data_IF_372000340814
#
_entry.id   IF_372000340814
#
_cell.length_a   1.000
_cell.length_b   1.000
_cell.length_c   1.000
_cell.angle_alpha   90.00
_cell.angle_beta   90.00
_cell.angle_gamma   90.00
#
_symmetry.space_group_name_H-M   'P 1'
#
loop_
_entity.id
_entity.type
_entity.pdbx_description
1 polymer ?
#
# COMPACT_ATOMS: atom_id res chain seq x y z
N UNK A 1 -17.11 -6.30 20.23
CA UNK A 1 -17.01 -5.18 20.02
C UNK A 1 -16.42 -4.50 18.90
N UNK A 2 -16.50 -4.88 17.78
CA UNK A 2 -16.01 -5.09 16.59
C UNK A 2 -16.68 -4.58 15.34
N UNK A 3 -17.23 -3.84 15.70
CA UNK A 3 -18.89 -3.69 14.42
C UNK A 3 -18.84 -2.48 13.71
N UNK A 4 -18.15 -0.98 14.79
CA UNK A 4 -17.80 -0.02 14.44
C UNK A 4 -17.32 0.51 12.97
N UNK A 5 -15.83 -0.14 12.49
CA UNK A 5 -14.86 0.43 11.11
C UNK A 5 -16.44 -0.03 10.47
N UNK A 6 -16.45 -1.11 10.35
CA UNK A 6 -17.23 -1.64 9.24
C UNK A 6 -18.83 -0.89 8.95
N UNK A 7 -18.95 -0.36 9.72
CA UNK A 7 -20.53 0.13 9.98
C UNK A 7 -20.27 1.86 9.22
N UNK A 8 -19.32 2.46 9.63
CA UNK A 8 -18.66 3.25 9.06
C UNK A 8 -18.47 3.51 7.38
N UNK A 9 -17.72 2.11 7.09
CA UNK A 9 -17.65 2.35 5.69
C UNK A 9 -18.52 1.75 4.70
N UNK A 10 -19.91 1.25 5.48
CA UNK A 10 -21.07 1.03 4.85
C UNK A 10 -21.84 2.23 4.35
N UNK A 11 -21.79 3.17 5.25
CA UNK A 11 -22.53 4.64 5.75
C UNK A 11 -21.48 5.28 4.70
N UNK A 12 -19.79 5.34 4.38
CA UNK A 12 -19.40 6.24 3.18
C UNK A 12 -19.74 5.39 1.66
N UNK A 13 -20.24 4.28 2.04
CA UNK A 13 -20.58 3.70 0.24
C UNK A 13 -21.51 4.12 0.01
N UNK A 14 -23.06 4.36 0.95
CA UNK A 14 -23.87 4.65 0.87
C UNK A 14 -23.94 6.18 0.50
N UNK A 15 -23.14 7.11 0.97
CA UNK A 15 -23.12 8.53 0.83
C UNK A 15 -22.43 8.30 -0.45
N UNK A 16 -21.91 7.84 -0.69
CA UNK A 16 -20.79 7.81 -1.68
C UNK A 16 -21.65 7.33 -3.19
N UNK A 17 -22.86 6.59 -2.82
CA UNK A 17 -23.81 6.20 -3.74
C UNK A 17 -24.76 7.55 -4.33
N UNK A 18 -25.24 7.89 -3.25
CA UNK A 18 -26.42 8.83 -2.86
C UNK A 18 -26.04 10.09 -3.70
N UNK A 19 -25.33 10.64 -3.04
CA UNK A 19 -24.29 12.19 -3.82
C UNK A 19 -23.53 12.05 -5.48
N UNK A 20 -23.84 10.66 -5.67
CA UNK A 20 -22.33 10.77 -7.01
C UNK A 20 -20.93 11.09 -6.82
N UNK A 21 -20.68 10.89 -5.42
CA UNK A 21 -19.23 11.45 -5.47
C UNK A 21 -18.03 10.67 -4.82
N UNK A 22 -16.89 10.64 -5.34
CA UNK A 22 -15.42 9.26 -4.83
C UNK A 22 -15.42 10.11 -3.59
N UNK A 23 -15.43 8.58 -2.55
CA UNK A 23 -14.94 8.50 -1.38
C UNK A 23 -13.66 7.90 -1.26
N UNK A 24 -12.63 8.48 -0.73
CA UNK A 24 -11.43 8.01 -0.23
C UNK A 24 -11.20 8.30 1.34
N UNK A 25 -10.75 6.56 1.64
CA UNK A 25 -10.50 6.28 3.00
C UNK A 25 -9.04 5.74 3.52
N UNK A 26 -8.33 6.44 4.13
CA UNK A 26 -7.24 6.59 4.76
C UNK A 26 -6.95 5.22 5.80
N UNK A 27 -6.69 4.08 5.56
CA UNK A 27 -6.66 3.57 7.00
C UNK A 27 -5.29 2.77 6.88
N UNK A 28 -4.43 2.45 8.28
CA UNK A 28 -3.55 2.25 8.76
C UNK A 28 -3.24 0.87 8.97
N UNK A 29 -2.60 0.50 8.09
CA UNK A 29 -2.07 -1.36 8.37
C UNK A 29 -1.49 -1.57 10.17
N UNK A 30 -2.08 -3.26 10.19
CA UNK A 30 -2.02 -3.45 11.27
C UNK A 30 -0.68 -3.69 11.89
N UNK A 31 0.12 -4.00 12.78
CA UNK A 31 1.32 -3.54 13.20
C UNK A 31 1.58 -5.38 12.85
N UNK A 32 1.26 -6.26 12.21
CA UNK A 32 1.79 -7.56 11.95
C UNK A 32 2.26 -7.63 10.82
N UNK A 33 1.73 -6.78 9.93
CA UNK A 33 2.61 -6.18 8.27
C UNK A 33 4.01 -6.36 8.67
N UNK A 34 4.58 -5.68 9.77
CA UNK A 34 5.96 -5.54 9.91
C UNK A 34 7.04 -6.55 10.01
N UNK A 35 6.34 -7.86 10.43
CA UNK A 35 6.89 -9.19 10.52
C UNK A 35 6.63 -10.19 9.12
N UNK A 36 6.07 -9.48 8.28
CA UNK A 36 5.56 -10.35 7.05
C UNK A 36 6.87 -9.99 6.20
N UNK A 37 7.48 -11.77 5.60
CA UNK A 37 8.93 -11.81 4.75
C UNK A 37 8.47 -12.70 3.53
N UNK A 38 8.09 -12.79 2.52
CA UNK A 38 7.85 -13.02 1.29
C UNK A 38 8.90 -12.39 -0.30
N UNK A 39 8.56 -13.23 -1.18
CA UNK A 39 9.29 -12.36 -1.99
C UNK A 39 8.05 -11.80 -2.78
N UNK A 40 7.30 -11.80 -2.81
CA UNK A 40 5.97 -11.29 -3.68
C UNK A 40 5.60 -10.19 -2.39
N UNK A 41 5.14 -9.29 -3.19
CA UNK A 41 4.40 -8.05 -2.74
C UNK A 41 3.00 -8.44 -1.67
N UNK A 42 2.82 -9.30 -2.48
CA UNK A 42 1.25 -9.42 -1.89
C UNK A 42 1.43 -9.93 -0.70
N UNK A 43 2.24 -11.22 -0.18
CA UNK A 43 3.17 -11.61 0.63
C UNK A 43 3.10 -10.90 2.06
N UNK A 44 3.90 -9.86 1.75
CA UNK A 44 4.03 -8.32 2.64
C UNK A 44 2.92 -7.95 2.64
N UNK A 45 1.72 -7.31 2.27
CA UNK A 45 0.59 -6.81 2.66
C UNK A 45 -0.44 -6.88 1.71
N UNK A 46 -1.32 -7.40 1.95
CA UNK A 46 -3.04 -7.74 1.83
C UNK A 46 -4.03 -7.14 2.71
N UNK A 47 -5.09 -7.67 1.84
CA UNK A 47 -6.28 -6.74 2.47
C UNK A 47 -6.68 -7.26 3.92
N UNK A 48 -5.87 -8.55 4.54
CA UNK A 48 -6.02 -9.01 5.99
C UNK A 48 -5.65 -7.97 7.05
N UNK A 49 -3.81 -7.13 6.56
CA UNK A 49 -3.70 -6.06 6.98
C UNK A 49 -4.32 -4.81 7.18
N UNK A 50 -5.60 -5.08 6.84
CA UNK A 50 -6.75 -3.99 7.42
C UNK A 50 -6.90 -4.72 8.49
N UNK A 51 -7.32 -3.41 9.69
CA UNK A 51 -8.48 -4.21 10.93
C UNK A 51 -9.58 -3.88 10.76
N UNK A 52 -10.34 -4.84 10.64
CA UNK A 52 -11.89 -5.15 10.62
C UNK A 52 -11.93 -5.53 9.06
N UNK A 53 -10.97 -5.67 8.04
CA UNK A 53 -10.74 -5.88 6.78
C UNK A 53 -12.33 -6.72 5.81
N UNK A 54 -12.66 -7.50 6.96
CA UNK A 54 -13.78 -8.68 5.69
C UNK A 54 -15.04 -7.64 5.67
N UNK A 55 -15.14 -6.39 6.62
CA UNK A 55 -16.20 -5.55 5.95
C UNK A 55 -15.65 -4.52 5.16
N UNK A 56 -14.65 -3.73 5.14
CA UNK A 56 -14.17 -3.06 4.64
C UNK A 56 -13.80 -3.38 3.25
N UNK A 57 -13.30 -4.49 3.01
CA UNK A 57 -12.90 -5.42 1.87
C UNK A 57 -13.98 -5.55 1.06
N UNK A 58 -15.59 -6.08 1.67
CA UNK A 58 -17.02 -6.38 1.12
C UNK A 58 -17.13 -4.96 0.21
N UNK A 59 -17.22 -3.90 1.43
CA UNK A 59 -18.06 -2.55 1.21
C UNK A 59 -17.05 -2.19 0.07
N UNK A 60 -15.86 -1.58 -0.08
CA UNK A 60 -15.07 -1.23 -0.89
C UNK A 60 -14.83 -1.39 -2.21
N UNK A 61 -15.11 -0.61 -3.02
CA UNK A 61 -14.92 -0.80 -4.79
C UNK A 61 -13.32 -1.53 -5.28
N UNK A 62 -12.52 -0.47 -4.65
CA UNK A 62 -11.29 -0.57 -4.72
C UNK A 62 -10.36 -0.76 -3.43
N UNK A 63 -9.29 -1.12 -3.07
CA UNK A 63 -8.02 -1.20 -1.98
C UNK A 63 -6.94 -1.26 -2.26
N UNK A 64 -6.20 -0.79 -2.30
CA UNK A 64 -5.00 -0.03 -2.39
C UNK A 64 -3.96 0.05 -1.69
N UNK A 65 -2.89 -0.72 -1.71
CA UNK A 65 -1.99 -0.84 -0.22
C UNK A 65 -0.96 -0.07 -1.11
N UNK A 66 0.30 1.01 0.07
CA UNK A 66 1.75 1.40 -0.50
C UNK A 66 2.16 0.54 0.04
N UNK A 67 3.28 0.21 -0.41
CA UNK A 67 4.43 -0.85 0.37
C UNK A 67 5.97 0.03 -0.13
N UNK A 68 6.67 0.04 0.59
CA UNK A 68 8.49 0.37 0.46
C UNK A 68 9.23 0.08 1.90
N UNK A 69 10.32 -0.65 1.44
CA UNK A 69 11.74 -0.91 2.11
C UNK A 69 11.96 -0.24 2.80
N UNK A 70 11.73 -0.06 3.96
CA UNK A 70 12.06 1.10 5.09
C UNK A 70 13.58 0.99 5.36
N UNK A 71 13.79 0.06 5.52
CA UNK A 71 15.37 -0.40 5.80
C UNK A 71 16.45 0.57 4.58
N UNK A 72 16.00 0.74 3.28
CA UNK A 72 16.62 1.29 2.12
C UNK A 72 16.54 3.17 2.75
N UNK A 73 15.76 3.41 3.80
CA UNK A 73 15.74 4.95 4.43
C UNK A 73 17.32 5.37 4.99
N UNK A 74 17.74 3.95 5.72
CA UNK A 74 18.92 4.22 6.39
C UNK A 74 20.70 4.34 5.62
N UNK A 75 20.98 5.25 5.53
CA UNK A 75 22.06 5.67 4.22
C UNK A 75 23.04 4.29 4.90
N UNK A 76 23.70 3.97 5.72
CA UNK A 76 24.38 2.82 6.00
C UNK A 76 24.15 1.58 5.10
N UNK A 77 22.82 1.00 5.58
CA UNK A 77 22.10 0.01 5.12
C UNK A 77 21.98 -0.02 3.43
N UNK A 78 21.73 1.32 3.05
CA UNK A 78 21.45 1.70 1.74
C UNK A 78 23.31 1.77 1.06
N UNK A 79 24.11 1.99 1.57
CA UNK A 79 25.69 2.31 0.83
C UNK A 79 26.07 0.47 1.15
N UNK A 80 25.69 0.22 2.08
CA UNK A 80 25.89 -1.54 2.33
C UNK A 80 25.19 -2.25 1.06
N UNK A 81 24.26 -1.98 0.91
CA UNK A 81 23.06 -3.03 -0.36
C UNK A 81 23.81 -2.24 -1.73
N UNK A 82 24.27 -1.18 -1.88
CA UNK A 82 24.60 -0.46 -3.35
C UNK A 82 25.70 -1.65 -3.53
N UNK A 83 26.74 -1.40 -2.57
CA UNK A 83 28.35 -2.32 -2.09
C UNK A 83 27.99 -3.35 -3.02
N UNK A 84 27.03 -4.54 -2.63
CA UNK A 84 26.36 -5.80 -2.67
C UNK A 84 25.87 -5.89 -4.36
N UNK A 85 25.83 -4.40 -5.16
CA UNK A 85 25.01 -4.56 -6.35
C UNK A 85 23.32 -5.11 -6.55
N UNK A 86 22.83 -4.76 -5.01
CA UNK A 86 21.29 -4.83 -4.96
C UNK A 86 20.49 -3.62 -4.91
N UNK A 87 21.14 -2.28 -5.44
CA UNK A 87 20.43 -1.38 -5.35
C UNK A 87 20.43 -1.30 -6.67
N UNK A 88 19.27 -1.15 -7.50
CA UNK A 88 18.90 0.03 -8.92
C UNK A 88 18.14 0.82 -8.67
N UNK A 89 18.45 2.22 -8.85
CA UNK A 89 17.55 3.71 -8.80
C UNK A 89 16.76 3.42 -9.82
N UNK A 90 16.80 2.89 -10.90
CA UNK A 90 15.74 2.78 -12.31
C UNK A 90 14.91 1.54 -12.25
N UNK A 91 14.98 0.67 -11.20
CA UNK A 91 14.09 -0.39 -10.69
C UNK A 91 12.10 0.13 -10.21
N UNK A 92 11.47 -0.30 -11.08
CA UNK A 92 9.97 -0.26 -10.26
C UNK A 92 9.49 -1.37 -9.11
N UNK A 93 10.74 -1.59 -8.80
CA UNK A 93 10.46 -2.32 -7.42
C UNK A 93 11.34 -1.37 -6.00
N UNK A 94 10.53 -1.87 -5.69
CA UNK A 94 10.40 -1.16 -3.79
C UNK A 94 11.27 -1.60 -2.69
N UNK A 95 11.86 -3.03 -3.11
CA UNK A 95 13.22 -2.92 -2.10
C UNK A 95 14.55 -3.38 -3.04
N UNK A 96 14.43 -2.55 -3.96
CA UNK A 96 15.63 -2.57 -4.98
C UNK A 96 15.69 -0.79 -5.26
N UNK A 97 14.84 -0.01 -5.62
CA UNK A 97 14.58 1.55 -5.74
C UNK A 97 14.67 1.78 -4.39
N UNK A 98 15.12 2.25 -3.64
CA UNK A 98 15.01 3.38 -2.17
C UNK A 98 13.68 4.78 -2.60
N UNK A 99 13.83 5.37 -4.00
CA UNK A 99 13.09 6.00 -4.64
C UNK A 99 12.03 5.75 -4.84
N UNK A 100 11.23 4.08 -5.09
CA UNK A 100 10.36 3.54 -5.57
C UNK A 100 9.20 3.15 -4.38
N UNK A 101 7.92 3.63 -4.35
CA UNK A 101 6.91 2.99 -3.72
C UNK A 101 6.07 1.95 -4.85
N UNK A 102 5.77 1.02 -4.26
CA UNK A 102 4.74 -0.16 -5.03
C UNK A 102 3.27 0.48 -4.55
N UNK A 103 2.71 0.94 -5.32
CA UNK A 103 1.26 0.70 -4.98
C UNK A 103 0.60 -0.59 -5.61
N UNK A 104 -0.21 -1.29 -4.30
CA UNK A 104 -0.73 -2.80 -4.52
C UNK A 104 -2.42 -2.63 -4.89
N UNK A 105 -2.81 -3.01 -5.79
CA UNK A 105 -4.06 -2.71 -6.34
C UNK A 105 -4.56 -4.03 -5.48
N UNK A 106 -4.76 -4.34 -4.63
CA UNK A 106 -5.41 -5.55 -3.61
C UNK A 106 -6.80 -6.02 -3.98
N UNK A 107 -7.45 -5.31 -4.54
CA UNK A 107 -9.16 -5.00 -5.01
C UNK A 107 -9.45 -4.38 -5.80
N UNK A 108 -9.92 -4.49 -6.64
CA UNK A 108 -10.70 -3.65 -7.89
C UNK A 108 -12.08 -4.30 -8.29
N UNK A 109 -13.21 -3.89 -8.08
CA UNK A 109 -14.42 -4.32 -8.43
C UNK A 109 -15.01 -4.46 -9.87
N UNK A 110 -13.96 -3.35 -10.84
CA UNK A 110 -14.61 -3.24 -11.86
C UNK A 110 -13.38 -3.34 -13.10
N UNK A 111 -11.84 -3.83 -12.76
CA UNK A 111 -11.01 -4.22 -13.21
C UNK A 111 -9.94 -5.10 -12.70
N UNK A 112 -8.81 -5.38 -13.25
CA UNK A 112 -7.61 -5.97 -12.74
C UNK A 112 -6.87 -5.80 -11.32
N UNK A 113 -6.42 -6.77 -10.69
CA UNK A 113 -5.68 -6.41 -10.05
C UNK A 113 -4.25 -6.24 -10.09
N UNK A 114 -3.28 -6.13 -9.25
CA UNK A 114 -2.31 -5.83 -10.04
C UNK A 114 -1.00 -4.30 -9.09
N UNK A 115 0.26 -4.44 -9.42
CA UNK A 115 1.18 -3.78 -8.70
C UNK A 115 1.25 -2.37 -9.14
N UNK A 116 1.58 -0.67 -9.16
CA UNK A 116 2.49 0.06 -10.17
C UNK A 116 3.36 0.38 -8.97
N UNK A 117 4.37 1.17 -9.99
CA UNK A 117 4.74 1.69 -9.55
C UNK A 117 4.78 3.30 -9.85
N UNK A 118 5.71 3.98 -8.27
CA UNK A 118 5.77 5.01 -8.32
C UNK A 118 6.51 6.04 -7.57
N UNK A 119 7.39 7.07 -7.82
CA UNK A 119 8.69 7.84 -7.54
C UNK A 119 8.25 8.37 -6.16
N UNK A 120 8.87 8.25 -5.18
CA UNK A 120 9.32 8.79 -4.21
C UNK A 120 10.39 9.61 -3.93
N UNK A 121 10.09 10.67 -3.29
CA UNK A 121 10.91 12.15 -3.00
C UNK A 121 10.75 12.03 -1.10
N UNK A 122 11.80 10.67 -0.85
CA UNK A 122 11.76 11.05 0.93
C UNK A 122 12.20 12.73 1.52
N UNK A 123 13.00 13.44 0.99
CA UNK A 123 12.82 15.05 1.19
C UNK A 123 11.64 16.03 1.58
N UNK A 124 10.70 15.34 1.04
CA UNK A 124 9.53 16.26 0.95
C UNK A 124 8.42 15.89 1.01
N UNK A 125 8.36 14.34 1.64
CA UNK A 125 7.20 12.85 1.46
C UNK A 125 6.49 13.23 0.59
N UNK A 126 7.18 13.67 -1.26
CA UNK A 126 6.29 13.87 -2.68
C UNK A 126 6.66 12.20 -3.08
N UNK A 127 5.31 12.04 -3.64
CA UNK A 127 4.79 10.55 -4.54
C UNK A 127 4.31 11.73 -5.68
N UNK A 128 4.86 11.41 -7.08
CA UNK A 128 4.99 11.34 -8.29
C UNK A 128 4.82 10.17 -9.72
N UNK A 129 4.66 10.29 -10.47
CA UNK A 129 4.19 9.38 -11.72
C UNK A 129 5.73 9.05 -11.82
N UNK A 130 6.48 7.83 -11.84
CA UNK A 130 7.63 6.90 -12.53
C UNK A 130 8.23 7.34 -13.32
#
# INVERSE_FOLDING_TARGET
MTNRIGRITGKFKDLALEEDICVVLVAQANRGVDKKSGEILLDRLSTSDIQDSVRIEQDSDQVIGLYRDLKLDDKAYRDFMLKKGKIDYYSMDADKNPNCINAIIMKNRHGEIGTSALKWEGKCSMVSNF
#
